data_IF_408107333651
#
_entry.id   IF_408107333651
#
_cell.length_a   1.000
_cell.length_b   1.000
_cell.length_c   1.000
_cell.angle_alpha   90.00
_cell.angle_beta   90.00
_cell.angle_gamma   90.00
#
_symmetry.space_group_name_H-M   'P 1'
#
loop_
_entity.id
_entity.type
_entity.pdbx_description
1 polymer ?
#
# COMPACT_ATOMS: atom_id res chain seq x y z
N UNK A 1 10.07 17.19 -18.14
CA UNK A 1 9.55 15.85 -18.47
C UNK A 1 8.44 15.14 -18.20
N UNK A 2 7.32 14.83 -18.95
CA UNK A 2 6.58 14.02 -17.94
C UNK A 2 6.83 12.63 -17.83
N UNK A 3 5.81 12.34 -16.73
CA UNK A 3 5.67 10.75 -16.12
C UNK A 3 6.05 9.62 -17.66
N UNK A 4 6.93 8.63 -17.23
CA UNK A 4 6.99 7.71 -17.91
C UNK A 4 5.25 7.07 -18.22
N UNK A 5 4.79 6.08 -19.44
CA UNK A 5 3.62 5.72 -19.62
C UNK A 5 3.53 4.55 -18.90
N UNK A 6 4.55 3.49 -18.11
CA UNK A 6 4.26 2.62 -16.91
C UNK A 6 4.10 3.24 -15.77
N UNK A 7 4.38 3.97 -15.81
CA UNK A 7 4.03 4.70 -14.48
C UNK A 7 3.01 5.14 -14.16
N UNK A 8 2.12 5.83 -15.15
CA UNK A 8 0.80 6.24 -15.39
C UNK A 8 0.04 5.27 -15.22
N UNK A 9 0.47 4.29 -15.62
CA UNK A 9 -0.68 3.03 -16.03
C UNK A 9 -0.58 2.10 -14.30
N UNK A 10 0.45 1.96 -13.89
CA UNK A 10 0.26 2.21 -12.48
C UNK A 10 -0.27 2.66 -11.71
N UNK A 11 0.31 4.12 -11.64
CA UNK A 11 -0.93 5.07 -10.75
C UNK A 11 -2.39 4.80 -11.29
N UNK A 12 -3.28 4.65 -12.48
CA UNK A 12 -4.12 4.25 -12.75
C UNK A 12 -5.25 2.82 -11.94
N UNK A 13 -3.80 1.66 -12.47
CA UNK A 13 -4.20 0.74 -11.71
C UNK A 13 -4.73 0.87 -10.19
N UNK A 14 -4.10 1.52 -9.63
CA UNK A 14 -3.99 1.74 -8.02
C UNK A 14 -5.49 2.42 -7.93
N UNK A 15 -5.56 3.21 -8.38
CA UNK A 15 -6.96 3.94 -8.62
C UNK A 15 -8.16 3.28 -8.59
N UNK A 16 -8.16 1.84 -9.65
CA UNK A 16 -9.32 0.96 -9.87
C UNK A 16 -9.19 -0.03 -8.30
N UNK A 17 -8.01 -0.23 -8.09
CA UNK A 17 -7.91 -0.91 -6.74
C UNK A 17 -8.23 -0.35 -5.52
N UNK A 18 -8.35 1.06 -5.09
CA UNK A 18 -8.67 1.66 -4.18
C UNK A 18 -10.01 1.77 -4.35
N UNK A 19 -10.71 1.93 -5.92
CA UNK A 19 -11.91 1.99 -5.42
C UNK A 19 -12.93 0.44 -5.29
N UNK A 20 -12.18 -0.26 -5.51
CA UNK A 20 -12.27 -2.18 -5.19
C UNK A 20 -12.45 -1.58 -3.60
N UNK A 21 -11.42 -1.98 -3.16
CA UNK A 21 -11.59 -1.68 -1.81
C UNK A 21 -12.50 -1.13 -1.26
N UNK A 22 -12.66 0.51 -1.35
CA UNK A 22 -13.65 0.91 -0.84
C UNK A 22 -14.80 0.34 -1.10
N UNK A 23 -15.54 -0.17 -1.88
CA UNK A 23 -16.78 -0.29 -2.14
C UNK A 23 -16.80 -1.99 -1.56
N UNK A 24 -15.66 -2.87 -1.22
CA UNK A 24 -15.44 -3.95 -0.56
C UNK A 24 -15.80 -3.73 0.97
N UNK A 25 -15.13 -2.51 1.52
CA UNK A 25 -15.40 -2.34 2.83
C UNK A 25 -16.37 -1.81 3.24
N UNK A 26 -17.25 -1.14 2.48
CA UNK A 26 -18.38 -0.37 2.86
C UNK A 26 -19.56 -1.63 2.72
N UNK A 27 -19.40 -2.63 1.77
CA UNK A 27 -19.95 -3.56 1.38
C UNK A 27 -19.94 -4.64 2.59
N UNK A 28 -18.99 -4.87 2.91
CA UNK A 28 -18.64 -5.70 4.19
C UNK A 28 -19.64 -5.05 5.74
N UNK A 29 -19.94 -4.24 5.20
CA UNK A 29 -20.52 -3.03 6.85
C UNK A 29 -19.76 -2.62 7.64
N UNK A 30 -18.41 -2.42 7.27
CA UNK A 30 -17.36 -1.78 7.75
C UNK A 30 -17.51 -0.05 7.16
N UNK A 31 -17.65 0.86 8.64
CA UNK A 31 -17.46 2.27 8.44
C UNK A 31 -15.67 2.53 7.42
N UNK A 32 -16.94 3.79 6.50
CA UNK A 32 -15.58 3.99 5.59
C UNK A 32 -14.29 4.69 6.36
N UNK A 33 -14.99 5.55 7.17
CA UNK A 33 -13.74 6.85 7.82
C UNK A 33 -12.43 6.15 8.41
N UNK A 34 -12.72 4.48 8.93
CA UNK A 34 -11.58 3.48 9.13
C UNK A 34 -10.44 3.74 8.25
N UNK A 35 -10.85 3.84 6.98
CA UNK A 35 -10.09 4.05 6.04
C UNK A 35 -9.20 5.07 5.94
N UNK A 36 -9.19 6.12 6.38
CA UNK A 36 -9.34 7.32 6.81
C UNK A 36 -8.46 7.72 8.18
N UNK A 37 -9.10 6.85 9.25
CA UNK A 37 -8.17 7.00 10.56
C UNK A 37 -6.96 6.28 10.92
N UNK A 38 -6.88 4.89 10.37
CA UNK A 38 -5.78 4.68 10.19
C UNK A 38 -5.14 4.63 9.18
N UNK A 39 -5.11 5.23 8.16
CA UNK A 39 -3.99 5.28 7.04
C UNK A 39 -3.09 5.60 7.00
N UNK A 40 -2.28 6.45 7.82
CA UNK A 40 -0.85 6.57 8.51
C UNK A 40 0.03 5.53 9.15
N UNK A 41 -0.97 4.54 9.74
CA UNK A 41 -0.32 3.19 10.93
C UNK A 41 0.40 2.46 10.05
N UNK A 42 0.05 1.83 8.65
CA UNK A 42 1.11 1.19 7.97
C UNK A 42 2.25 1.78 7.39
N UNK A 43 3.01 3.38 7.59
CA UNK A 43 3.68 4.22 7.77
C UNK A 43 4.75 3.88 8.52
N UNK A 44 4.13 2.96 9.79
CA UNK A 44 5.26 2.33 10.57
C UNK A 44 5.96 1.54 10.18
N UNK A 45 5.90 0.83 8.88
CA UNK A 45 6.96 0.47 8.44
C UNK A 45 7.99 0.82 7.50
N UNK A 46 8.49 2.37 7.71
CA UNK A 46 9.41 3.19 7.09
C UNK A 46 10.43 3.04 8.81
N UNK A 47 10.28 2.64 9.77
CA UNK A 47 10.66 2.49 10.57
C UNK A 47 12.51 1.59 10.75
N UNK A 48 12.53 1.16 9.65
CA UNK A 48 14.02 0.28 9.44
C UNK A 48 14.47 1.38 8.42
N UNK A 49 14.53 2.72 8.43
CA UNK A 49 15.04 3.51 8.14
C UNK A 49 15.99 4.26 9.21
N UNK A 50 15.62 3.90 10.83
CA UNK A 50 16.67 4.23 11.95
C UNK A 50 18.20 3.19 11.50
N UNK A 51 17.33 2.10 10.94
CA UNK A 51 18.87 1.30 10.75
C UNK A 51 19.42 1.90 9.34
N UNK A 52 19.23 1.78 8.43
CA UNK A 52 20.04 1.77 7.09
C UNK A 52 19.15 1.91 6.01
N UNK A 53 19.34 2.57 5.24
CA UNK A 53 18.25 2.53 3.89
C UNK A 53 18.13 1.40 3.39
N UNK A 54 18.82 0.40 3.61
CA UNK A 54 18.74 -0.83 2.86
C UNK A 54 17.52 -1.31 3.52
N UNK A 55 17.76 -1.60 4.81
CA UNK A 55 16.66 -2.18 6.24
C UNK A 55 15.43 -1.27 5.91
N UNK A 56 15.79 -0.06 5.72
CA UNK A 56 14.67 0.71 5.29
C UNK A 56 13.71 0.50 4.18
N UNK A 57 14.38 0.30 3.01
CA UNK A 57 13.43 -0.38 2.31
C UNK A 57 12.72 -1.67 2.12
N UNK A 58 13.64 -2.66 2.79
CA UNK A 58 12.67 -4.11 2.92
C UNK A 58 11.43 -3.95 3.73
N UNK A 59 11.76 -2.96 4.99
CA UNK A 59 10.70 -3.02 5.57
C UNK A 59 9.27 -2.10 5.21
N UNK A 60 9.84 -0.97 4.55
CA UNK A 60 9.18 -0.10 3.65
C UNK A 60 8.74 -0.77 2.95
N UNK A 61 8.84 -1.45 1.72
CA UNK A 61 8.39 -2.43 0.48
C UNK A 61 7.46 -3.87 1.40
N UNK A 62 7.70 -4.18 2.07
CA UNK A 62 7.08 -5.48 2.91
C UNK A 62 5.62 -4.62 3.54
N UNK A 63 5.64 -3.62 3.81
CA UNK A 63 4.54 -2.99 4.26
C UNK A 63 3.56 -2.28 3.30
N UNK A 64 4.13 -1.47 2.03
CA UNK A 64 3.98 -1.13 0.80
C UNK A 64 3.85 -2.30 -0.51
N UNK A 65 4.08 -3.31 -0.29
CA UNK A 65 3.24 -4.21 -1.30
C UNK A 65 1.89 -4.78 -1.28
N UNK A 66 1.04 -4.73 -2.09
CA UNK A 66 0.10 -5.38 -2.22
C UNK A 66 0.36 -7.09 -1.80
N UNK A 67 1.64 -7.60 -1.81
CA UNK A 67 1.94 -9.23 -1.45
C UNK A 67 1.10 -9.20 -0.04
N UNK A 68 1.30 -8.55 0.94
CA UNK A 68 0.49 -8.60 2.55
C UNK A 68 -0.44 -8.62 2.20
N UNK A 69 -1.28 -7.96 2.40
CA UNK A 69 -2.83 -7.91 2.10
C UNK A 69 -3.41 -9.10 1.46
N UNK A 70 -2.57 -9.16 0.46
CA UNK A 70 -3.23 -10.74 -0.51
C UNK A 70 -2.54 -11.70 0.22
N UNK A 71 -1.45 -12.02 0.88
CA UNK A 71 -1.32 -13.28 1.65
C UNK A 71 -2.24 -13.42 2.72
N UNK A 72 -2.57 -12.21 3.55
CA UNK A 72 -3.68 -12.29 4.64
C UNK A 72 -5.31 -12.36 4.26
N UNK A 73 -5.52 -11.99 3.18
CA UNK A 73 -7.01 -12.37 2.59
C UNK A 73 -6.54 -13.83 2.32
N UNK A 74 -5.74 -14.92 1.26
CA UNK A 74 -5.70 -15.91 1.49
C UNK A 74 -5.39 -16.93 2.42
N UNK A 75 -4.53 -16.70 3.06
CA UNK A 75 -4.75 -17.19 4.77
C UNK A 75 -5.89 -17.44 5.54
N UNK A 76 -6.92 -16.31 4.86
CA UNK A 76 -8.21 -16.12 6.08
C UNK A 76 -8.87 -17.09 5.15
N UNK A 77 -9.28 -16.95 4.12
CA UNK A 77 -10.03 -17.91 2.85
C UNK A 77 -9.42 -19.57 3.22
N UNK A 78 -8.21 -19.66 3.23
CA UNK A 78 -7.88 -21.43 3.44
C UNK A 78 -8.01 -21.75 4.11
N UNK A 79 -8.18 -20.98 5.67
CA UNK A 79 -8.72 -20.90 7.44
C UNK A 79 -10.14 -21.73 7.05
N UNK A 80 -10.99 -21.03 6.22
CA UNK A 80 -12.35 -20.99 6.29
C UNK A 80 -12.77 -19.98 7.71
N UNK A 81 -12.36 -19.12 7.66
CA UNK A 81 -12.86 -18.35 8.63
C UNK A 81 -13.54 -17.31 7.81
N UNK A 82 -14.44 -16.76 8.93
CA UNK A 82 -15.60 -15.17 8.63
C UNK A 82 -15.07 -14.74 8.88
N UNK A 83 -14.03 -14.48 9.89
CA UNK A 83 -13.49 -13.65 11.05
C UNK A 83 -13.03 -12.15 10.27
N UNK A 84 -13.88 -10.72 10.82
CA UNK A 84 -13.88 -9.79 10.01
C UNK A 84 -12.93 -8.95 10.38
N UNK A 85 -11.95 -9.18 11.41
CA UNK A 85 -10.67 -8.41 11.88
C UNK A 85 -9.32 -8.56 11.18
N UNK A 86 -9.03 -10.03 10.11
CA UNK A 86 -8.01 -9.87 9.21
C UNK A 86 -8.75 -9.24 7.91
N UNK A 87 -9.56 -9.45 7.52
CA UNK A 87 -10.70 -8.70 6.48
C UNK A 87 -10.13 -7.25 6.81
N UNK A 88 -10.89 -6.89 7.49
CA UNK A 88 -10.55 -5.32 7.84
C UNK A 88 -9.09 -4.69 7.77
N UNK A 89 -8.06 -5.67 8.41
CA UNK A 89 -6.99 -5.31 8.53
C UNK A 89 -5.73 -5.26 6.55
N UNK A 90 -6.37 -6.21 6.41
CA UNK A 90 -6.33 -6.54 4.62
C UNK A 90 -6.38 -5.35 4.02
N UNK A 91 -8.24 -4.79 4.05
CA UNK A 91 -8.75 -4.05 3.26
C UNK A 91 -7.97 -2.51 3.62
N UNK A 92 -8.06 -2.17 4.65
CA UNK A 92 -7.36 -0.93 5.66
C UNK A 92 -5.76 -0.78 4.85
N UNK A 93 -5.41 -2.10 4.54
CA UNK A 93 -3.53 -2.42 4.35
C UNK A 93 -3.71 -1.69 2.86
N UNK A 94 -4.96 -2.71 2.27
CA UNK A 94 -4.39 -2.11 0.51
C UNK A 94 -5.03 -1.09 0.04
N UNK A 95 -6.10 -0.59 1.18
CA UNK A 95 -6.28 0.56 0.91
C UNK A 95 -5.37 1.91 0.88
N UNK A 96 -4.29 1.91 1.59
CA UNK A 96 -3.13 2.55 2.25
C UNK A 96 -2.56 2.65 0.89
N UNK A 97 -1.74 1.40 0.62
CA UNK A 97 -1.28 0.90 -0.54
C UNK A 97 -0.96 1.44 -2.13
N UNK A 98 -3.01 1.63 -2.17
CA UNK A 98 -2.93 1.71 -3.58
C UNK A 98 -2.96 3.49 -3.56
N UNK A 99 -3.42 3.72 -2.33
CA UNK A 99 -3.81 5.69 -2.11
C UNK A 99 -1.93 6.03 -2.38
N UNK A 100 -0.89 5.85 -1.83
CA UNK A 100 0.54 5.75 -2.14
C UNK A 100 0.56 5.35 -3.87
N UNK A 101 0.36 4.46 -4.38
CA UNK A 101 1.07 3.85 -5.55
C UNK A 101 0.02 5.66 -6.21
N UNK A 102 -1.21 5.49 -6.36
CA UNK A 102 -1.46 6.89 -6.94
C UNK A 102 -1.29 8.21 -6.76
N UNK A 103 -0.54 8.53 -5.72
CA UNK A 103 -0.32 9.47 -5.55
C UNK A 103 1.37 10.01 -5.92
N UNK A 104 2.08 8.90 -6.70
CA UNK A 104 3.59 8.30 -7.13
C UNK A 104 4.44 7.84 -6.25
N UNK A 105 4.07 7.45 -4.70
CA UNK A 105 4.93 6.75 -3.93
C UNK A 105 5.28 5.15 -3.78
N UNK A 106 6.44 4.97 -4.81
CA UNK A 106 6.63 3.20 -5.15
C UNK A 106 7.37 2.67 -4.16
N UNK A 107 7.84 1.22 -4.38
CA UNK A 107 8.65 0.77 -3.65
C UNK A 107 9.99 0.84 -3.55
N UNK A 108 10.62 1.40 -2.81
CA UNK A 108 11.93 1.45 -3.01
C UNK A 108 12.91 0.73 -3.37
N UNK A 109 14.16 1.58 -3.84
CA UNK A 109 15.26 0.70 -3.85
C UNK A 109 16.18 0.86 -2.68
N UNK A 110 17.21 -0.23 -2.47
CA UNK A 110 17.98 0.00 -1.12
C UNK A 110 18.91 1.04 -1.14
N UNK A 111 19.23 1.84 -1.77
CA UNK A 111 20.05 2.95 -1.84
C UNK A 111 19.64 4.58 -1.09
N UNK A 112 18.18 4.72 -1.29
CA UNK A 112 17.82 5.94 -0.47
C UNK A 112 16.50 5.57 -0.64
N UNK A 113 15.88 6.67 0.48
CA UNK A 113 14.56 6.51 1.29
C UNK A 113 13.66 7.09 -0.79
N UNK A 114 14.35 8.17 -1.17
CA UNK A 114 13.78 8.99 -2.71
C UNK A 114 13.23 8.10 -3.54
N UNK A 115 14.04 7.12 -3.73
CA UNK A 115 14.58 6.36 -5.09
C UNK A 115 13.63 5.22 -4.91
N UNK A 116 12.35 5.45 -5.73
CA UNK A 116 11.56 4.58 -5.68
C UNK A 116 11.13 4.07 -7.24
N UNK A 117 10.83 2.67 -7.87
CA UNK A 117 10.11 2.06 -9.17
C UNK A 117 9.18 3.14 -9.50
N UNK A 118 8.61 3.90 -9.25
CA UNK A 118 7.48 4.99 -9.68
C UNK A 118 8.09 6.64 -10.11
N UNK A 119 9.44 6.68 -9.75
CA UNK A 119 10.59 7.64 -9.80
C UNK A 119 11.00 8.09 -8.32
N UNK A 120 11.77 9.48 -8.52
CA UNK A 120 12.52 10.39 -7.56
C UNK A 120 11.07 10.74 -6.87
N UNK A 121 11.18 10.40 -4.96
CA UNK A 121 9.99 11.07 -4.33
C UNK A 121 10.20 12.62 -4.46
N UNK A 122 9.34 13.78 -4.38
CA UNK A 122 9.84 15.23 -4.45
C UNK A 122 10.59 15.80 -4.88
N UNK A 123 10.76 14.89 -6.24
CA UNK A 123 11.28 15.97 -7.62
C UNK A 123 10.36 15.88 -8.63
N UNK A 124 10.79 16.91 -8.94
CA UNK A 124 9.60 17.44 -10.08
C UNK A 124 10.48 17.30 -11.28
N UNK A 125 9.42 16.71 -12.15
CA UNK A 125 9.89 16.31 -13.06
C UNK A 125 9.66 17.38 -13.97
#
# INVERSE_FOLDING_TARGET
MGVALPVWFQRIESVAIAVLVVVAFVQLGFAWWWLIAIFLVWDLSMVGYLVSPRVGAISYNVGHSHLGPAVLLALTWVAGSDARGPVFVALTWAFHIAMDRFLGYGLKFTDRFTHTHLGEVGKKS
#
